data_IF_489629007310
#
_entry.id   IF_489629007310
#
_cell.length_a   1.000
_cell.length_b   1.000
_cell.length_c   1.000
_cell.angle_alpha   90.00
_cell.angle_beta   90.00
_cell.angle_gamma   90.00
#
_symmetry.space_group_name_H-M   'P 1'
#
loop_
_entity.id
_entity.type
_entity.pdbx_description
1 polymer ?
#
# COMPACT_ATOMS: atom_id res chain seq x y z
N UNK A 1 -16.55 -13.76 5.95
CA UNK A 1 -16.52 -13.14 4.90
C UNK A 1 -15.62 -12.24 4.48
N UNK A 2 -14.72 -12.20 4.23
CA UNK A 2 -13.32 -11.30 4.33
C UNK A 2 -14.22 -10.03 4.06
N UNK A 3 -13.30 -8.85 4.67
CA UNK A 3 -13.66 -7.69 4.65
C UNK A 3 -12.79 -7.16 3.84
N UNK A 4 -11.56 -7.31 3.02
CA UNK A 4 -10.74 -6.32 2.99
C UNK A 4 -11.03 -5.83 1.31
N UNK A 5 -10.22 -5.16 1.18
CA UNK A 5 -10.59 -4.57 -0.47
C UNK A 5 -9.46 -5.21 -0.69
N UNK A 6 -9.04 -5.45 -2.25
CA UNK A 6 -7.83 -5.43 -2.66
C UNK A 6 -6.69 -3.97 -2.82
N UNK A 7 -5.18 -3.83 -2.47
CA UNK A 7 -4.29 -2.93 -2.70
C UNK A 7 -3.57 -3.39 -3.28
N UNK A 8 -3.31 -1.84 -4.17
CA UNK A 8 -2.32 -2.09 -5.29
C UNK A 8 -1.33 -1.11 -4.55
N UNK A 9 0.06 -1.65 -4.89
CA UNK A 9 1.15 -0.69 -4.46
C UNK A 9 2.17 -1.06 -5.56
N UNK A 10 2.35 0.29 -6.18
CA UNK A 10 3.17 0.77 -7.50
C UNK A 10 4.60 1.17 -6.47
N UNK A 11 5.44 0.66 -7.31
CA UNK A 11 6.89 1.34 -6.84
C UNK A 11 7.44 1.89 -7.78
N UNK A 12 8.34 2.93 -7.28
CA UNK A 12 9.12 3.98 -8.09
C UNK A 12 7.66 4.19 -9.82
N UNK A 13 6.78 3.89 -10.34
CA UNK A 13 6.14 4.48 -10.97
C UNK A 13 6.06 3.00 -11.82
N UNK A 14 6.93 1.80 -11.86
CA UNK A 14 7.22 0.87 -12.47
C UNK A 14 6.50 -0.39 -12.15
N UNK A 15 6.59 -0.87 -11.15
CA UNK A 15 6.34 -2.10 -10.71
C UNK A 15 5.07 -2.07 -9.63
N UNK A 16 4.04 -2.88 -10.23
CA UNK A 16 2.94 -3.20 -8.89
C UNK A 16 2.58 -4.75 -8.76
N UNK A 17 2.38 -4.23 -7.41
CA UNK A 17 1.84 -5.17 -6.65
C UNK A 17 0.49 -5.29 -5.94
N UNK A 18 -0.36 -6.51 -5.88
CA UNK A 18 -1.70 -6.50 -5.85
C UNK A 18 -1.57 -7.13 -4.15
N UNK A 19 -2.13 -6.60 -3.13
CA UNK A 19 -2.25 -7.35 -1.53
C UNK A 19 -3.81 -7.24 -1.14
N UNK A 20 -3.66 -8.87 -0.84
CA UNK A 20 -5.74 -8.90 -0.90
C UNK A 20 -5.88 -7.50 0.58
N UNK A 21 -5.61 -7.31 0.97
CA UNK A 21 -5.97 -6.11 2.47
C UNK A 21 -4.94 -4.89 2.11
N UNK A 22 -5.37 -4.21 2.88
CA UNK A 22 -4.55 -3.21 3.14
C UNK A 22 -3.51 -3.87 4.61
N UNK A 23 -3.76 -4.65 5.20
CA UNK A 23 -2.81 -5.26 6.51
C UNK A 23 -2.37 -6.09 5.88
N UNK A 24 -2.40 -6.93 4.86
CA UNK A 24 -1.69 -7.59 4.20
C UNK A 24 -0.43 -6.67 3.16
N UNK A 25 -1.22 -5.58 2.47
CA UNK A 25 0.31 -4.94 2.23
C UNK A 25 1.21 -4.10 3.26
N UNK A 26 0.47 -3.79 4.37
CA UNK A 26 1.26 -3.27 5.73
C UNK A 26 2.56 -4.19 6.42
N UNK A 27 2.00 -5.41 6.02
CA UNK A 27 2.66 -6.74 6.43
C UNK A 27 4.13 -7.23 5.60
N UNK A 28 3.70 -6.93 4.17
CA UNK A 28 4.76 -6.98 3.56
C UNK A 28 5.50 -5.60 3.48
N UNK A 29 5.09 -4.38 3.44
CA UNK A 29 5.93 -3.42 3.61
C UNK A 29 6.48 -2.90 4.77
N UNK A 30 6.08 -3.77 6.03
CA UNK A 30 6.89 -4.16 6.87
C UNK A 30 6.16 -2.31 7.76
N UNK A 31 5.32 -1.57 7.75
CA UNK A 31 5.14 -0.81 7.73
C UNK A 31 3.40 -0.99 8.75
N UNK A 32 2.77 -0.21 9.87
CA UNK A 32 1.75 -0.15 10.26
C UNK A 32 0.59 0.14 9.23
N UNK A 33 -0.63 -0.61 9.56
CA UNK A 33 -1.78 -0.67 8.99
C UNK A 33 -2.33 1.10 8.75
N UNK A 34 -1.85 1.71 10.14
CA UNK A 34 -2.36 3.13 10.19
C UNK A 34 -1.48 4.18 9.03
N UNK A 35 -0.35 3.72 8.92
CA UNK A 35 0.45 4.28 7.77
C UNK A 35 -0.74 3.75 6.12
N UNK A 36 -0.44 2.57 5.95
CA UNK A 36 -1.36 2.26 5.11
C UNK A 36 -2.52 2.84 4.56
N UNK A 37 -3.63 2.96 5.36
CA UNK A 37 -4.86 3.46 5.60
C UNK A 37 -4.27 5.47 5.43
N UNK A 38 -3.34 5.79 5.69
CA UNK A 38 -3.17 7.60 5.71
C UNK A 38 -2.95 7.42 4.15
N UNK A 39 -2.43 6.50 3.28
CA UNK A 39 -1.62 6.89 2.03
C UNK A 39 -2.40 6.26 1.30
N UNK A 40 -3.35 5.35 1.29
CA UNK A 40 -4.67 5.45 0.66
C UNK A 40 -5.73 6.17 0.55
N UNK A 41 -5.79 6.62 1.33
CA UNK A 41 -6.61 7.69 1.55
C UNK A 41 -6.35 9.20 1.03
N UNK A 42 -5.40 9.81 1.48
CA UNK A 42 -4.62 10.99 0.88
C UNK A 42 -4.36 10.67 -0.88
N UNK A 43 -3.95 9.99 -1.30
CA UNK A 43 -2.98 9.40 -2.21
C UNK A 43 -1.64 10.05 -2.33
N UNK A 44 -0.90 10.43 -1.11
CA UNK A 44 0.18 10.64 -1.56
C UNK A 44 1.48 9.61 -1.99
N UNK A 45 2.52 9.89 -2.17
CA UNK A 45 3.30 8.92 -2.11
C UNK A 45 4.05 8.20 -0.81
N UNK A 46 4.66 7.76 -0.46
CA UNK A 46 5.28 7.09 0.93
C UNK A 46 6.86 6.42 0.49
N UNK A 47 7.99 7.24 0.71
CA UNK A 47 9.00 6.75 0.48
C UNK A 47 9.35 5.79 1.96
N UNK A 48 9.60 4.82 1.30
CA UNK A 48 10.33 3.63 2.36
C UNK A 48 11.68 3.00 1.58
N UNK A 49 12.63 3.02 2.48
CA UNK A 49 14.14 3.02 2.02
C UNK A 49 14.46 3.30 0.97
N UNK A 50 13.75 4.46 0.51
CA UNK A 50 14.71 5.08 -1.03
C UNK A 50 13.52 5.25 -1.81
N UNK A 51 12.67 4.41 -1.73
CA UNK A 51 11.99 3.89 -2.81
C UNK A 51 10.79 4.75 -2.79
N UNK A 52 10.13 5.25 -3.90
CA UNK A 52 8.60 5.81 -3.92
C UNK A 52 7.51 4.81 -3.86
N UNK A 53 6.77 4.91 -3.12
CA UNK A 53 5.30 3.91 -3.66
C UNK A 53 4.76 4.63 -3.11
N UNK A 54 3.16 3.97 -3.88
CA UNK A 54 1.81 4.77 -4.35
C UNK A 54 0.92 3.65 -3.60
N UNK A 55 0.29 3.57 -2.61
CA UNK A 55 -0.82 2.76 -2.40
C UNK A 55 -2.09 3.20 -2.76
N UNK A 56 -2.85 2.43 -3.16
CA UNK A 56 -4.46 2.50 -3.79
C UNK A 56 -5.15 1.47 -3.70
N UNK A 57 -6.55 1.51 -3.23
CA UNK A 57 -7.44 0.55 -3.64
C UNK A 57 -7.55 -0.10 -5.21
N UNK A 58 -7.88 -1.21 -5.01
CA UNK A 58 -7.74 -1.55 -6.53
C UNK A 58 -9.04 -1.11 -7.65
#
# INVERSE_FOLDING_TARGET
MSSGKPVIVTFDGKTEKEYPSATAAAIALNISISTVRKKIHSGEEYVLDGERIKIRFE
#
